data_IF_836339756820
#
_entry.id   IF_836339756820
#
_cell.length_a   1.000
_cell.length_b   1.000
_cell.length_c   1.000
_cell.angle_alpha   90.00
_cell.angle_beta   90.00
_cell.angle_gamma   90.00
#
_symmetry.space_group_name_H-M   'P 1'
#
loop_
_entity.id
_entity.type
_entity.pdbx_description
1 polymer ?
#
# COMPACT_ATOMS: atom_id res chain seq x y z
N UNK A 1 -22.67 52.89 28.77
CA UNK A 1 -21.95 52.46 27.90
C UNK A 1 -21.09 51.43 28.12
N UNK A 2 -21.66 50.07 28.11
CA UNK A 2 -21.17 48.87 28.80
C UNK A 2 -20.69 47.97 27.39
N UNK A 3 -19.63 47.78 27.02
CA UNK A 3 -18.89 46.47 26.03
C UNK A 3 -18.76 45.57 26.73
N UNK A 4 -19.75 44.42 25.44
CA UNK A 4 -19.40 43.01 26.17
C UNK A 4 -17.99 43.11 25.51
N UNK A 5 -17.20 42.14 25.38
CA UNK A 5 -16.21 41.54 24.66
C UNK A 5 -16.70 39.84 24.39
N UNK A 6 -17.44 39.98 23.16
CA UNK A 6 -17.35 38.95 22.30
C UNK A 6 -16.17 38.04 22.11
N UNK A 7 -16.30 36.97 23.03
CA UNK A 7 -15.22 35.73 23.07
C UNK A 7 -15.47 34.86 22.02
N UNK A 8 -14.52 34.99 20.80
CA UNK A 8 -14.67 34.21 19.84
C UNK A 8 -14.19 32.98 19.98
N UNK A 9 -14.51 32.25 20.04
CA UNK A 9 -14.07 30.35 20.39
C UNK A 9 -13.55 30.05 19.05
N UNK A 10 -12.47 30.12 18.11
CA UNK A 10 -11.40 29.49 17.95
C UNK A 10 -12.16 28.09 17.93
N UNK A 11 -12.76 27.24 17.22
CA UNK A 11 -12.66 25.50 17.25
C UNK A 11 -11.29 25.37 16.00
N UNK A 12 -10.52 24.68 16.63
CA UNK A 12 -9.36 24.44 16.25
C UNK A 12 -9.70 22.64 15.69
N UNK A 13 -9.92 22.77 14.01
CA UNK A 13 -10.22 21.26 13.51
C UNK A 13 -9.07 20.46 13.10
N UNK A 14 -8.24 20.02 14.42
CA UNK A 14 -7.09 18.91 13.98
C UNK A 14 -7.84 18.02 12.91
N UNK A 15 -7.45 18.05 11.51
CA UNK A 15 -7.34 16.65 10.48
C UNK A 15 -6.30 16.05 11.21
N UNK A 16 -6.55 14.76 11.36
CA UNK A 16 -5.72 13.43 10.81
C UNK A 16 -4.85 13.59 9.85
N UNK A 17 -3.71 13.37 10.44
CA UNK A 17 -2.52 13.41 9.00
C UNK A 17 -2.69 12.34 8.12
N UNK A 18 -2.79 11.90 7.11
CA UNK A 18 -2.57 10.69 6.33
C UNK A 18 -1.42 9.77 7.03
N UNK A 19 -2.14 8.20 6.60
CA UNK A 19 -0.75 7.25 7.63
C UNK A 19 -0.60 6.45 6.33
N UNK A 20 0.82 5.65 6.76
CA UNK A 20 0.76 4.72 5.52
C UNK A 20 -0.22 3.81 5.32
N UNK A 21 -0.56 3.64 4.36
CA UNK A 21 -1.94 2.76 3.49
C UNK A 21 -3.19 3.59 3.61
N UNK A 22 -2.76 4.48 3.94
CA UNK A 22 -4.68 5.09 3.76
C UNK A 22 -4.31 5.42 2.53
N UNK A 23 -5.73 5.32 1.99
CA UNK A 23 -6.23 5.67 0.39
C UNK A 23 -5.56 7.00 -0.21
N UNK A 24 -5.52 6.77 -1.67
CA UNK A 24 -4.80 8.14 -2.18
C UNK A 24 -5.27 8.09 -3.78
N UNK A 25 -5.14 9.64 -4.21
CA UNK A 25 -5.61 9.25 -5.68
C UNK A 25 -4.18 10.84 -6.49
N UNK A 26 -3.49 11.30 -5.57
CA UNK A 26 -2.01 11.45 -5.28
C UNK A 26 -1.05 11.80 -4.67
N UNK A 27 0.00 11.99 -4.58
CA UNK A 27 0.94 12.03 -3.79
C UNK A 27 0.22 13.28 -2.51
N UNK A 28 0.06 14.16 -3.11
CA UNK A 28 -0.65 15.14 -2.09
C UNK A 28 -1.48 15.44 -1.12
N UNK A 29 -2.30 13.73 -1.36
CA UNK A 29 -2.90 13.51 -0.49
C UNK A 29 -2.56 12.32 0.67
N UNK A 30 -1.38 12.29 0.26
CA UNK A 30 -0.42 11.38 1.45
C UNK A 30 0.36 12.20 2.05
N UNK A 31 1.24 13.49 1.34
CA UNK A 31 1.50 14.37 2.16
C UNK A 31 1.91 15.12 1.14
N UNK A 32 1.71 16.71 1.66
CA UNK A 32 1.52 18.09 1.06
C UNK A 32 2.99 18.53 0.88
N UNK A 33 4.13 17.76 1.66
CA UNK A 33 5.25 18.22 1.73
C UNK A 33 6.42 17.15 0.91
N UNK A 34 5.52 15.83 0.67
CA UNK A 34 6.58 15.04 -0.47
C UNK A 34 7.40 13.93 0.01
N UNK A 35 7.15 14.09 1.48
CA UNK A 35 7.96 12.82 2.05
C UNK A 35 6.93 11.18 1.72
N UNK A 36 6.01 11.45 1.49
CA UNK A 36 5.26 9.91 0.85
C UNK A 36 4.33 10.61 -0.20
N UNK A 37 4.42 9.54 -0.87
CA UNK A 37 3.75 9.15 -2.24
C UNK A 37 2.06 8.29 -2.51
N UNK A 38 1.63 8.47 -3.69
CA UNK A 38 0.73 7.77 -3.32
C UNK A 38 1.04 6.50 -4.80
N UNK A 39 1.09 5.20 -4.33
CA UNK A 39 0.92 4.02 -5.12
C UNK A 39 0.14 4.03 -5.60
N UNK A 40 -0.69 3.99 -6.93
CA UNK A 40 -1.63 3.91 -7.61
C UNK A 40 -1.87 2.37 -8.80
N UNK A 41 -0.32 1.58 -8.31
CA UNK A 41 -0.86 0.37 -9.13
C UNK A 41 -1.49 -0.14 -7.89
N UNK A 42 -1.90 -0.16 -6.76
CA UNK A 42 -2.56 -0.92 -5.25
C UNK A 42 -3.65 -0.67 -5.65
N UNK A 43 -4.66 -1.00 -5.04
CA UNK A 43 -6.24 -0.69 -5.27
C UNK A 43 -6.78 0.77 -4.55
N UNK A 44 -7.29 0.95 -5.24
CA UNK A 44 -7.79 2.98 -4.15
C UNK A 44 -6.62 3.27 -4.12
N UNK A 45 -4.93 3.13 -4.61
CA UNK A 45 -4.20 4.22 -4.03
C UNK A 45 -3.54 3.53 -2.60
N UNK A 46 -2.50 3.51 -2.45
CA UNK A 46 -1.76 3.34 -1.24
C UNK A 46 -0.78 4.77 -1.12
N UNK A 47 -0.77 5.27 0.51
CA UNK A 47 0.32 5.87 0.72
C UNK A 47 1.55 5.36 1.33
N UNK A 48 2.40 5.58 0.90
CA UNK A 48 3.72 4.87 1.37
C UNK A 48 4.89 6.06 1.44
N UNK A 49 6.78 5.35 1.53
CA UNK A 49 7.34 5.58 1.12
C UNK A 49 8.23 4.51 -0.12
N UNK A 50 8.94 5.15 -1.04
CA UNK A 50 9.71 4.11 -1.66
C UNK A 50 10.97 4.28 -1.21
N UNK A 51 11.74 3.71 -1.89
CA UNK A 51 13.24 2.99 -1.03
C UNK A 51 13.34 3.27 0.72
N UNK A 52 12.57 2.76 1.45
CA UNK A 52 12.86 2.91 2.69
C UNK A 52 14.14 2.13 3.01
N UNK A 53 14.85 2.86 4.53
CA UNK A 53 16.28 2.25 4.77
C UNK A 53 15.68 1.31 5.83
N UNK A 54 16.00 0.32 6.78
CA UNK A 54 15.46 -0.60 7.60
C UNK A 54 15.39 0.57 8.80
N UNK A 55 14.54 0.04 9.39
CA UNK A 55 13.59 0.88 10.80
C UNK A 55 13.27 1.93 9.96
N UNK A 56 13.06 2.66 9.15
CA UNK A 56 13.02 4.06 8.80
C UNK A 56 11.36 4.59 8.43
N UNK A 57 10.86 3.67 8.01
CA UNK A 57 8.96 3.95 7.90
C UNK A 57 8.66 4.46 9.47
N UNK A 58 7.75 5.80 9.01
CA UNK A 58 6.88 6.25 10.09
C UNK A 58 6.03 5.82 10.61
N UNK A 59 5.11 6.02 11.58
CA UNK A 59 4.25 5.49 12.42
C UNK A 59 4.63 3.86 13.23
N UNK A 60 5.42 2.95 12.76
CA UNK A 60 5.64 2.08 13.23
C UNK A 60 5.47 0.87 11.93
N UNK A 61 5.16 1.61 10.67
CA UNK A 61 4.87 0.69 9.38
C UNK A 61 6.45 0.07 9.06
N UNK A 62 6.58 -0.91 8.24
CA UNK A 62 7.26 -1.80 8.15
C UNK A 62 8.26 -1.76 6.57
N UNK A 63 9.27 -1.87 6.44
CA UNK A 63 10.16 -1.52 5.44
C UNK A 63 9.90 -2.87 4.77
N UNK A 64 9.48 -2.87 3.51
CA UNK A 64 9.13 -4.35 3.04
C UNK A 64 9.84 -4.31 1.66
N UNK A 65 10.33 -5.57 1.65
CA UNK A 65 11.14 -5.41 0.23
C UNK A 65 10.91 -6.19 -0.73
N UNK A 66 10.32 -6.22 -1.51
CA UNK A 66 9.64 -6.66 -2.68
C UNK A 66 10.71 -7.15 -3.99
N UNK A 67 11.10 -8.48 -4.17
CA UNK A 67 11.67 -9.08 -5.44
C UNK A 67 10.90 -9.93 -6.49
N UNK A 68 11.00 -9.15 -7.59
CA UNK A 68 9.85 -9.38 -8.66
C UNK A 68 11.34 -10.92 -9.35
N UNK A 69 11.52 -11.13 -10.27
CA UNK A 69 11.98 -12.88 -10.36
C UNK A 69 13.45 -12.77 -10.87
N UNK A 70 13.49 -11.30 -10.91
CA UNK A 70 14.97 -11.29 -10.43
C UNK A 70 15.84 -10.01 -8.89
N UNK A 71 17.05 -10.36 -8.52
CA UNK A 71 17.04 -9.81 -7.38
C UNK A 71 17.51 -8.11 -7.66
N UNK A 72 17.69 -7.96 -8.88
CA UNK A 72 17.71 -6.48 -9.13
C UNK A 72 17.25 -5.58 -9.63
N UNK A 73 16.08 -6.21 -9.32
CA UNK A 73 14.62 -5.52 -9.25
C UNK A 73 13.96 -5.17 -8.30
N UNK A 74 14.52 -5.55 -6.82
CA UNK A 74 13.83 -5.38 -5.78
C UNK A 74 14.26 -3.84 -5.19
N UNK A 75 12.78 -3.96 -4.99
CA UNK A 75 12.48 -2.41 -4.33
C UNK A 75 11.56 -2.67 -3.13
N UNK A 76 11.64 -1.25 -2.30
CA UNK A 76 11.68 -1.22 -1.16
C UNK A 76 10.96 -0.14 -0.58
N UNK A 77 9.89 -0.65 0.10
CA UNK A 77 8.42 -0.04 0.37
C UNK A 77 8.26 -0.08 1.89
N UNK A 78 7.93 1.43 2.21
CA UNK A 78 6.20 1.33 3.74
C UNK A 78 5.38 0.31 3.53
N UNK A 79 4.97 -0.45 3.75
CA UNK A 79 3.74 -1.49 4.51
C UNK A 79 2.96 -0.71 5.62
N UNK A 80 2.03 -0.66 5.63
CA UNK A 80 1.15 -0.60 7.46
C UNK A 80 1.53 -1.94 7.94
N UNK A 81 1.80 -1.75 9.25
CA UNK A 81 1.98 -3.06 10.02
C UNK A 81 0.73 -3.41 10.45
N UNK A 82 0.33 -4.91 10.79
CA UNK A 82 -0.80 -5.28 11.20
C UNK A 82 -0.82 -6.45 11.99
N UNK A 83 -1.71 -6.88 13.07
CA UNK A 83 -1.86 -7.74 13.79
C UNK A 83 -2.64 -9.05 13.37
N UNK A 84 -3.43 -8.53 12.53
CA UNK A 84 -4.50 -9.64 11.55
C UNK A 84 -5.39 -9.04 10.56
N UNK A 85 -6.09 -10.07 10.34
CA UNK A 85 -6.41 -9.11 9.21
C UNK A 85 -7.20 -7.91 8.88
N UNK A 86 -8.22 -8.19 9.90
CA UNK A 86 -9.04 -6.68 10.26
C UNK A 86 -8.06 -5.77 10.87
N UNK A 87 -6.72 -5.24 11.13
CA UNK A 87 -6.01 -4.52 10.97
C UNK A 87 -5.71 -3.88 9.66
N UNK A 88 -6.25 -4.78 8.34
CA UNK A 88 -5.81 -3.95 7.37
C UNK A 88 -6.97 -3.30 6.53
N UNK A 89 -7.20 -2.25 5.61
CA UNK A 89 -7.60 -1.93 4.90
C UNK A 89 -8.31 -2.52 4.17
N UNK A 90 -9.76 -2.42 3.74
CA UNK A 90 -10.43 -3.37 3.31
C UNK A 90 -9.78 -3.86 1.67
N UNK A 91 -9.78 -4.84 1.39
CA UNK A 91 -9.10 -5.07 0.22
C UNK A 91 -7.34 -5.26 0.19
N UNK A 92 -7.16 -5.49 1.32
CA UNK A 92 -5.49 -5.56 1.55
C UNK A 92 -5.92 -6.91 2.90
N UNK A 93 -5.02 -7.55 3.20
CA UNK A 93 -4.35 -8.83 4.16
C UNK A 93 -3.18 -8.52 4.72
N UNK A 94 -3.14 -9.01 5.91
CA UNK A 94 -2.46 -9.11 6.59
C UNK A 94 -1.38 -10.30 6.54
N UNK A 95 -0.11 -9.85 5.59
CA UNK A 95 0.79 -10.73 5.46
C UNK A 95 1.82 -11.02 6.37
N UNK A 96 2.26 -12.41 6.90
CA UNK A 96 3.38 -12.74 7.50
C UNK A 96 4.35 -13.19 6.52
N UNK A 97 5.29 -13.75 6.78
CA UNK A 97 6.82 -14.35 6.44
C UNK A 97 5.83 -16.37 5.27
N UNK A 98 5.53 -16.77 6.38
CA UNK A 98 4.44 -18.02 5.90
C UNK A 98 3.61 -17.73 4.71
N UNK A 99 2.76 -16.48 4.58
CA UNK A 99 1.83 -15.73 3.66
C UNK A 99 2.03 -15.28 2.36
N UNK A 100 3.38 -14.93 2.52
CA UNK A 100 4.32 -14.29 0.79
C UNK A 100 4.08 -15.46 0.35
N UNK A 101 3.62 -15.22 -0.99
CA UNK A 101 3.99 -16.22 -1.91
C UNK A 101 5.97 -16.32 -2.34
N UNK A 102 5.93 -17.42 -2.72
CA UNK A 102 7.31 -18.12 -3.26
C UNK A 102 7.32 -18.30 -4.67
N UNK A 103 8.24 -17.53 -5.25
CA UNK A 103 8.42 -17.85 -6.53
C UNK A 103 10.02 -18.50 -6.92
N UNK A 104 10.29 -19.66 -7.02
CA UNK A 104 11.22 -20.00 -7.77
C UNK A 104 12.33 -20.53 -6.28
N UNK A 105 11.21 -20.73 -4.66
CA UNK A 105 12.24 -21.23 -3.52
C UNK A 105 12.22 -20.16 -2.79
N UNK A 106 12.38 -18.69 -3.65
CA UNK A 106 12.24 -17.22 -2.76
C UNK A 106 10.89 -16.94 -2.14
N UNK A 107 11.02 -16.31 -1.17
CA UNK A 107 9.79 -15.61 -0.92
C UNK A 107 9.93 -13.88 -1.93
N UNK A 108 8.69 -13.79 -2.50
CA UNK A 108 8.50 -12.47 -3.18
C UNK A 108 8.85 -10.82 -2.69
N UNK A 109 8.71 -11.18 -1.52
CA UNK A 109 8.46 -10.31 -0.17
C UNK A 109 9.36 -10.82 1.03
N UNK A 110 9.88 -9.86 1.48
CA UNK A 110 9.72 -9.27 3.19
C UNK A 110 10.48 -8.19 3.77
N UNK A 111 9.90 -8.32 5.50
CA UNK A 111 10.83 -7.26 6.07
C UNK A 111 11.44 -7.45 6.00
N UNK A 112 12.33 -6.08 6.41
CA UNK A 112 14.14 -6.06 6.54
C UNK A 112 14.13 -5.29 7.88
N UNK A 113 13.10 -4.84 8.56
CA UNK A 113 13.70 -3.85 9.53
C UNK A 113 14.53 -4.72 10.46
N UNK A 114 15.48 -4.33 11.33
CA UNK A 114 16.34 -4.97 12.34
C UNK A 114 15.46 -5.27 13.43
N UNK A 115 15.00 -3.92 13.55
CA UNK A 115 14.21 -3.97 15.38
C UNK A 115 13.26 -4.91 15.76
N UNK A 116 13.09 -5.56 15.17
CA UNK A 116 11.88 -6.98 15.22
C UNK A 116 12.26 -7.93 16.19
N UNK A 117 12.09 -7.05 17.61
CA UNK A 117 12.18 -7.73 18.78
C UNK A 117 11.52 -9.05 19.25
N UNK A 118 10.09 -9.29 18.71
CA UNK A 118 9.83 -10.45 19.50
C UNK A 118 8.28 -10.83 18.42
N UNK A 119 7.58 -10.46 17.21
CA UNK A 119 6.81 -10.64 16.95
C UNK A 119 7.09 -10.87 15.35
N UNK A 120 5.97 -12.12 14.77
CA UNK A 120 7.04 -12.31 13.06
C UNK A 120 5.95 -10.91 12.33
N UNK A 121 7.18 -10.63 11.89
CA UNK A 121 6.64 -8.76 11.17
C UNK A 121 5.82 -9.34 10.44
N UNK A 122 4.48 -8.44 10.06
CA UNK A 122 3.52 -8.63 9.50
C UNK A 122 2.86 -7.03 8.61
N UNK A 123 2.41 -7.28 7.34
CA UNK A 123 2.47 -5.94 6.99
C UNK A 123 0.98 -6.25 6.36
N UNK A 124 0.14 -5.08 6.05
CA UNK A 124 -0.76 -5.21 5.01
C UNK A 124 -0.70 -4.91 3.32
N UNK A 125 -0.72 -5.92 2.77
CA UNK A 125 -0.57 -6.30 1.45
C UNK A 125 -2.08 -6.43 0.32
N UNK A 126 -2.10 -5.61 -0.85
CA UNK A 126 -3.29 -5.91 -1.62
C UNK A 126 -3.10 -7.85 -1.96
N UNK A 127 -3.94 -8.30 -2.13
CA UNK A 127 -4.02 -9.53 -2.53
C UNK A 127 -3.74 -9.78 -3.70
N UNK A 128 -2.82 -10.73 -4.04
CA UNK A 128 -2.31 -11.09 -5.91
C UNK A 128 -3.41 -10.88 -6.63
N UNK A 129 -4.72 -11.21 -6.46
CA UNK A 129 -5.89 -10.94 -7.34
C UNK A 129 -6.28 -9.63 -7.46
N UNK A 130 -5.96 -9.09 -6.83
CA UNK A 130 -6.46 -7.03 -6.75
C UNK A 130 -6.29 -6.15 -7.82
N UNK A 131 -5.34 -7.02 -8.57
CA UNK A 131 -4.57 -6.42 -9.66
C UNK A 131 -6.11 -6.43 -11.45
N UNK A 132 -6.43 -7.38 -10.97
CA UNK A 132 -7.57 -7.64 -12.19
C UNK A 132 -9.12 -7.49 -11.94
N UNK A 133 -9.42 -6.76 -10.86
CA UNK A 133 -10.53 -6.17 -10.76
C UNK A 133 -11.12 -4.75 -11.16
N UNK A 134 -10.09 -3.93 -12.58
CA UNK A 134 -10.31 -2.84 -13.31
C UNK A 134 -9.48 -3.30 -14.58
N UNK A 135 -10.09 -3.73 -15.39
CA UNK A 135 -9.73 -3.38 -16.33
C UNK A 135 -9.83 -4.31 -17.93
N UNK A 136 -9.92 -5.70 -17.61
CA UNK A 136 -9.87 -6.49 -18.58
C UNK A 136 -11.03 -7.34 -18.51
N UNK A 137 -12.44 -7.12 -18.96
CA UNK A 137 -13.18 -7.99 -19.54
C UNK A 137 -12.69 -8.29 -20.61
N UNK A 138 -12.29 -9.66 -20.68
CA UNK A 138 -11.31 -10.20 -22.64
C UNK A 138 -13.22 -10.45 -22.73
N UNK A 139 -13.42 -9.95 -23.80
CA UNK A 139 -14.95 -9.98 -24.51
C UNK A 139 -14.45 -11.90 -25.03
N UNK A 140 -14.55 -12.59 -24.65
CA UNK A 140 -14.66 -14.45 -25.04
C UNK A 140 -15.55 -14.05 -26.35
N UNK A 141 -15.35 -14.38 -27.25
CA UNK A 141 -16.57 -14.57 -28.74
C UNK A 141 -15.82 -14.31 -30.04
N UNK A 142 -14.88 -13.58 -30.61
CA UNK A 142 -14.75 -13.31 -31.99
C UNK A 142 -14.52 -14.66 -32.69
N UNK A 143 -15.18 -15.28 -33.54
CA UNK A 143 -14.83 -16.51 -33.84
C UNK A 143 -14.44 -15.78 -35.40
N UNK A 144 -13.14 -16.47 -35.83
CA UNK A 144 -12.51 -16.09 -37.24
C UNK A 144 -13.09 -17.17 -37.83
N UNK A 145 -13.89 -17.23 -38.38
CA UNK A 145 -14.33 -17.94 -40.15
C UNK A 145 -13.56 -16.45 -41.42
N UNK A 146 -12.32 -17.62 -41.90
CA UNK A 146 -11.77 -17.09 -42.85
C UNK A 146 -11.09 -18.65 -43.76
N UNK A 147 -12.12 -18.76 -45.06
CA UNK A 147 -11.65 -20.17 -45.45
C UNK A 147 -12.64 -19.34 -46.98
N UNK A 148 -11.40 -18.79 -47.77
CA UNK A 148 -11.66 -18.14 -49.08
C UNK A 148 -12.11 -19.24 -50.01
N UNK A 149 -12.23 -19.50 -51.32
CA UNK A 149 -12.35 -20.46 -52.38
C UNK A 149 -13.45 -20.22 -53.58
N UNK A 150 -12.48 -20.28 -54.59
CA UNK A 150 -13.28 -20.04 -55.77
C UNK A 150 -14.19 -20.62 -56.69
#
# INVERSE_FOLDING_TARGET
>A
MRLLPAVFAFVVLAGCAPEIGDKCKSSVDCSVNGDRVCDETLPNGYCTVLNCDPDSCPNGARCVEWRGGFDRTAIRVCMARCSSDNGCRNGYECLGEADVPVENGVPIARVVDLDLKTDTPRFCSAPVSAGTSSGLALDEDAELTSDGGL
#
